data_IF_400051029836
#
_entry.id   IF_400051029836
#
_cell.length_a   1.000
_cell.length_b   1.000
_cell.length_c   1.000
_cell.angle_alpha   90.00
_cell.angle_beta   90.00
_cell.angle_gamma   90.00
#
_symmetry.space_group_name_H-M   'P 1'
#
loop_
_entity.id
_entity.type
_entity.pdbx_description
1 polymer ?
#
# COMPACT_ATOMS: atom_id res chain seq x y z
N UNK A 1 21.68 55.37 11.33
CA UNK A 1 21.57 54.43 10.76
C UNK A 1 21.37 53.33 11.22
N UNK A 2 20.52 52.98 11.08
CA UNK A 2 19.88 51.70 11.78
C UNK A 2 19.70 50.41 10.70
N UNK A 3 20.48 49.43 10.88
CA UNK A 3 20.62 48.21 9.63
C UNK A 3 19.70 47.27 10.42
N UNK A 4 18.00 46.90 10.46
CA UNK A 4 17.64 45.96 10.67
C UNK A 4 17.95 44.58 9.84
N UNK A 5 18.27 44.07 10.44
CA UNK A 5 18.54 42.54 10.01
C UNK A 5 17.49 41.77 10.40
N UNK A 6 17.00 40.96 9.06
CA UNK A 6 15.95 40.59 8.81
C UNK A 6 16.43 38.55 8.65
N UNK A 7 16.12 38.53 10.06
CA UNK A 7 16.45 36.72 10.00
C UNK A 7 15.78 35.84 9.09
N UNK A 8 16.05 34.89 8.06
CA UNK A 8 15.69 34.14 7.61
C UNK A 8 14.28 33.21 8.33
N UNK A 9 13.28 33.67 8.14
CA UNK A 9 12.01 32.31 8.84
C UNK A 9 12.67 30.76 8.06
N UNK A 10 12.88 29.93 8.96
CA UNK A 10 13.21 28.43 8.50
C UNK A 10 12.02 28.13 8.25
N UNK A 11 11.72 27.42 7.09
CA UNK A 11 10.45 26.50 6.29
C UNK A 11 9.70 25.92 7.22
N UNK A 12 8.93 25.91 8.09
CA UNK A 12 8.08 24.81 8.56
C UNK A 12 8.20 23.51 8.18
N UNK A 13 8.30 22.63 9.50
CA UNK A 13 8.59 21.10 9.66
C UNK A 13 7.25 20.51 9.09
N UNK A 14 7.08 20.48 7.46
CA UNK A 14 6.24 19.96 6.49
C UNK A 14 6.52 18.09 6.98
N UNK A 15 5.60 17.56 7.07
CA UNK A 15 5.90 16.57 7.14
C UNK A 15 7.10 15.06 6.55
N UNK A 16 8.02 14.33 6.97
CA UNK A 16 8.72 13.41 6.22
C UNK A 16 8.17 13.11 4.75
N UNK A 17 8.58 13.67 4.04
CA UNK A 17 8.33 13.51 2.54
C UNK A 17 9.17 12.14 1.64
N UNK A 18 8.17 11.25 1.73
CA UNK A 18 8.52 10.16 1.11
C UNK A 18 9.53 8.65 2.14
N UNK A 19 9.09 7.52 1.02
CA UNK A 19 9.80 6.45 2.31
C UNK A 19 9.87 5.99 0.87
N UNK A 20 11.49 4.86 1.31
CA UNK A 20 12.27 4.34 0.12
C UNK A 20 12.11 3.01 0.30
N UNK A 21 12.89 2.59 -0.22
CA UNK A 21 12.87 0.42 -0.26
C UNK A 21 12.76 -0.22 0.94
N UNK A 22 13.55 0.65 2.04
CA UNK A 22 14.30 -0.06 3.09
C UNK A 22 13.53 0.79 4.55
N UNK A 23 12.49 1.98 4.47
CA UNK A 23 11.57 1.83 5.08
C UNK A 23 10.20 1.08 4.84
N UNK A 24 10.18 1.01 3.84
CA UNK A 24 8.94 -0.03 3.19
C UNK A 24 8.89 -1.50 3.85
N UNK A 25 10.27 -2.22 3.94
CA UNK A 25 10.39 -2.98 3.72
C UNK A 25 10.42 -3.41 5.43
N UNK A 26 10.51 -2.25 6.88
CA UNK A 26 10.03 -2.18 7.89
C UNK A 26 8.87 -1.80 8.73
N UNK A 27 7.85 -1.59 7.48
CA UNK A 27 6.24 -1.44 7.40
C UNK A 27 5.69 -2.26 7.26
N UNK A 28 5.77 -3.13 6.23
CA UNK A 28 4.87 -3.96 5.38
C UNK A 28 6.21 -5.46 5.48
N UNK A 29 4.93 -6.31 6.14
CA UNK A 29 4.75 -7.69 6.31
C UNK A 29 5.62 -8.29 4.31
N UNK A 30 5.30 -8.11 3.24
CA UNK A 30 5.72 -8.15 2.52
C UNK A 30 6.82 -8.64 1.47
N UNK A 31 7.54 -9.28 1.12
CA UNK A 31 8.69 -9.50 0.99
C UNK A 31 8.31 -10.22 -1.07
N UNK A 32 9.58 -10.04 -1.66
CA UNK A 32 9.46 -10.81 -2.62
C UNK A 32 8.77 -12.20 -2.94
N UNK A 33 7.92 -12.37 -4.03
CA UNK A 33 7.71 -11.87 -4.93
C UNK A 33 6.46 -11.40 -5.17
N UNK A 34 5.76 -10.58 -3.91
CA UNK A 34 4.73 -10.36 -3.53
C UNK A 34 4.78 -8.69 -3.05
N UNK A 35 6.19 -8.05 -2.65
CA UNK A 35 6.05 -6.82 -2.60
C UNK A 35 6.42 -5.99 -3.58
N UNK A 36 4.99 -5.33 -3.75
CA UNK A 36 4.34 -4.77 -5.06
C UNK A 36 5.18 -2.92 -5.07
N UNK A 37 5.22 -2.10 -3.90
CA UNK A 37 5.30 -0.63 -4.17
C UNK A 37 6.92 -0.16 -3.88
N UNK A 38 7.11 -0.04 -4.46
CA UNK A 38 8.74 0.53 -4.48
C UNK A 38 8.93 1.81 -4.29
N UNK A 39 8.51 3.15 -3.54
CA UNK A 39 8.04 3.89 -3.19
C UNK A 39 7.39 4.69 -2.57
N UNK A 40 7.46 5.32 -1.49
CA UNK A 40 5.94 5.93 -1.46
C UNK A 40 6.37 7.28 -1.05
N UNK A 41 5.70 8.52 -2.01
CA UNK A 41 5.82 10.26 -2.51
C UNK A 41 5.89 10.67 -0.96
N UNK A 42 4.27 10.35 -0.46
CA UNK A 42 4.09 11.42 0.18
C UNK A 42 2.83 10.50 0.73
N UNK A 43 2.90 11.07 2.36
CA UNK A 43 2.19 10.63 3.60
C UNK A 43 1.65 11.86 4.40
N UNK A 44 -0.05 11.50 4.03
CA UNK A 44 -0.97 12.60 5.44
C UNK A 44 -1.50 11.66 6.62
N UNK A 45 -0.92 11.51 7.00
CA UNK A 45 -1.05 10.48 8.46
C UNK A 45 -2.94 10.61 8.26
N UNK A 46 -3.32 8.92 8.57
CA UNK A 46 -4.71 8.79 8.95
C UNK A 46 -5.87 9.55 7.80
N UNK A 47 -5.03 10.05 6.55
CA UNK A 47 -5.76 10.44 5.31
C UNK A 47 -5.18 10.30 4.06
N UNK A 48 -4.40 10.02 3.91
CA UNK A 48 -3.54 9.67 2.41
C UNK A 48 -2.47 9.31 1.89
N UNK A 49 -1.83 8.13 1.25
CA UNK A 49 -0.83 8.18 0.82
C UNK A 49 -0.50 7.88 -0.52
N UNK A 50 0.37 8.51 -1.35
CA UNK A 50 0.42 8.46 -2.98
C UNK A 50 1.81 7.20 -2.61
N UNK A 51 1.96 5.94 -3.26
CA UNK A 51 3.01 5.39 -3.77
C UNK A 51 3.23 5.30 -5.25
N UNK A 52 4.33 4.40 -5.43
CA UNK A 52 4.56 4.08 -7.01
C UNK A 52 4.96 2.96 -6.89
N UNK A 53 4.09 1.89 -8.04
CA UNK A 53 5.50 0.64 -8.46
C UNK A 53 6.13 0.63 -10.03
N UNK A 54 7.07 0.52 -10.12
CA UNK A 54 7.56 -0.07 -11.21
C UNK A 54 6.83 -1.17 -12.06
N UNK A 55 6.89 -1.14 -12.83
CA UNK A 55 6.13 -2.46 -13.46
C UNK A 55 7.26 -2.29 -14.54
N UNK A 56 7.62 -3.75 -14.92
CA UNK A 56 9.16 -4.70 -14.96
C UNK A 56 8.61 -6.01 -15.98
N UNK A 57 9.47 -6.31 -16.90
CA UNK A 57 9.36 -7.21 -17.97
C UNK A 57 9.84 -8.60 -16.77
N UNK A 58 10.54 -8.21 -15.96
CA UNK A 58 11.25 -9.45 -15.07
C UNK A 58 10.20 -9.61 -13.58
N UNK A 59 9.08 -8.97 -13.88
CA UNK A 59 7.81 -9.30 -13.08
C UNK A 59 7.67 -10.79 -13.47
N UNK A 60 7.85 -11.98 -11.87
CA UNK A 60 7.33 -13.18 -12.17
C UNK A 60 6.10 -13.35 -12.97
N UNK A 61 4.77 -12.92 -13.02
CA UNK A 61 3.62 -13.33 -13.63
C UNK A 61 3.32 -13.03 -14.82
N UNK A 62 4.61 -12.11 -15.60
CA UNK A 62 4.26 -11.61 -16.87
C UNK A 62 5.13 -12.80 -17.62
N UNK A 63 5.45 -13.96 -16.69
CA UNK A 63 5.95 -15.48 -17.94
C UNK A 63 3.93 -15.91 -18.28
N UNK A 64 2.92 -15.85 -17.75
CA UNK A 64 1.55 -16.58 -17.21
C UNK A 64 0.60 -15.73 -17.90
N UNK A 65 0.63 -14.40 -17.70
CA UNK A 65 -0.21 -13.09 -18.06
C UNK A 65 0.44 -12.51 -19.07
N UNK A 66 -0.03 -12.24 -20.22
CA UNK A 66 -0.56 -13.73 -20.86
C UNK A 66 0.88 -13.67 -21.84
N UNK A 67 1.34 -15.03 -22.26
CA UNK A 67 2.71 -15.24 -23.33
C UNK A 67 2.21 -14.39 -24.52
N UNK A 68 3.53 -13.75 -24.80
CA UNK A 68 3.22 -12.75 -25.97
C UNK A 68 2.52 -11.37 -25.75
N UNK A 69 1.59 -10.63 -24.99
CA UNK A 69 0.94 -9.97 -24.21
C UNK A 69 0.99 -9.76 -22.95
N UNK A 70 2.17 -9.32 -22.52
CA UNK A 70 2.51 -8.88 -21.02
C UNK A 70 1.91 -7.77 -20.74
N UNK A 71 0.67 -8.15 -19.81
CA UNK A 71 -0.64 -6.78 -19.12
C UNK A 71 -0.50 -7.58 -17.81
N UNK A 72 -0.53 -6.14 -16.66
CA UNK A 72 -0.47 -6.59 -15.23
C UNK A 72 -1.77 -7.26 -14.78
N UNK A 73 -1.45 -8.29 -14.24
CA UNK A 73 -3.05 -8.62 -13.77
C UNK A 73 -3.76 -7.52 -12.98
N UNK A 74 -5.25 -7.56 -13.68
CA UNK A 74 -5.68 -6.29 -12.42
C UNK A 74 -5.50 -6.52 -11.06
N UNK A 75 -5.82 -7.70 -10.92
CA UNK A 75 -5.97 -8.41 -9.24
C UNK A 75 -4.76 -7.94 -8.82
N UNK A 76 -3.77 -7.34 -9.12
CA UNK A 76 -2.51 -7.41 -8.56
C UNK A 76 -2.48 -5.60 -8.58
N UNK A 77 -2.87 -4.92 -9.64
CA UNK A 77 -3.33 -3.53 -8.93
C UNK A 77 -3.79 -3.10 -8.16
N UNK A 78 -5.15 -4.01 -7.66
CA UNK A 78 -5.82 -3.88 -6.28
C UNK A 78 -4.85 -4.20 -5.17
N UNK A 79 -4.08 -5.13 -5.15
CA UNK A 79 -3.22 -5.57 -4.14
C UNK A 79 -2.24 -4.35 -4.19
N UNK A 80 -1.47 -3.94 -5.31
CA UNK A 80 -0.51 -2.82 -4.54
C UNK A 80 -1.38 -1.77 -4.05
N UNK A 81 -2.31 -0.86 -4.60
CA UNK A 81 -3.36 -0.16 -4.08
C UNK A 81 -3.53 -0.61 -2.32
N UNK A 82 -4.14 -1.99 -2.01
CA UNK A 82 -3.86 -2.19 -0.67
C UNK A 82 -2.77 -2.17 -0.07
N UNK A 83 -1.47 -2.72 -0.41
CA UNK A 83 0.04 -2.18 -0.10
C UNK A 83 0.17 -1.16 0.51
N UNK A 84 0.16 0.00 -0.40
CA UNK A 84 0.44 1.44 -0.15
C UNK A 84 -1.08 1.93 1.22
N UNK A 85 -1.92 1.37 0.70
CA UNK A 85 -2.99 1.75 2.32
C UNK A 85 -2.46 1.38 3.25
N UNK A 86 -2.25 0.05 3.31
CA UNK A 86 -1.52 -0.92 4.69
C UNK A 86 -0.18 -0.01 5.40
N UNK A 87 0.54 0.54 3.97
CA UNK A 87 1.56 1.34 4.79
C UNK A 87 1.56 2.42 5.22
N UNK A 88 0.17 3.08 4.91
CA UNK A 88 -0.44 4.02 5.57
C UNK A 88 -0.86 3.82 6.72
N UNK A 89 -1.84 3.31 7.05
CA UNK A 89 -2.33 2.26 8.25
C UNK A 89 -0.94 1.65 9.46
N UNK A 90 -0.35 0.36 9.15
CA UNK A 90 0.52 0.29 9.99
C UNK A 90 1.54 1.55 10.36
N UNK A 91 1.74 2.55 10.20
CA UNK A 91 2.61 3.71 10.24
C UNK A 91 1.77 4.59 11.39
N UNK A 92 0.49 4.08 11.60
CA UNK A 92 -0.01 4.57 12.66
C UNK A 92 0.10 3.78 13.68
N UNK A 93 0.22 2.35 13.79
CA UNK A 93 0.72 1.65 14.74
C UNK A 93 1.92 1.41 15.08
N UNK A 94 2.08 1.20 16.63
CA UNK A 94 3.11 1.28 17.73
C UNK A 94 3.92 -0.59 17.30
N UNK A 95 2.74 -1.34 17.71
CA UNK A 95 3.47 -2.92 17.42
C UNK A 95 3.14 -3.51 15.77
N UNK A 96 3.64 -2.60 15.01
CA UNK A 96 3.25 -3.06 13.73
C UNK A 96 4.02 -4.24 13.34
N UNK A 97 4.84 -5.00 13.66
CA UNK A 97 5.81 -5.90 13.27
C UNK A 97 5.16 -7.05 14.00
N UNK A 98 4.13 -7.29 15.02
CA UNK A 98 3.23 -8.19 14.96
C UNK A 98 2.08 -8.32 14.38
N UNK A 99 1.61 -7.52 13.41
CA UNK A 99 0.24 -7.02 13.00
C UNK A 99 0.69 -7.78 11.18
N UNK A 100 -0.47 -8.21 10.83
CA UNK A 100 -1.00 -8.43 9.22
C UNK A 100 -1.69 -7.67 8.54
N UNK A 101 -1.95 -6.94 7.67
CA UNK A 101 -2.83 -6.56 7.12
C UNK A 101 -3.89 -7.69 6.42
N UNK A 102 -5.19 -7.69 6.89
CA UNK A 102 -6.12 -8.85 5.53
C UNK A 102 -7.02 -7.87 4.88
N UNK A 103 -7.32 -8.46 3.97
CA UNK A 103 -8.43 -8.36 3.33
C UNK A 103 -9.84 -8.53 3.95
N UNK A 104 -10.91 -7.43 4.09
CA UNK A 104 -12.57 -8.08 4.55
C UNK A 104 -13.32 -7.71 3.73
N UNK A 105 -12.88 -6.89 2.73
CA UNK A 105 -13.70 -6.71 1.24
C UNK A 105 -13.17 -6.04 0.11
N UNK A 106 -13.45 -6.15 -0.94
CA UNK A 106 -12.91 -5.31 -1.88
C UNK A 106 -14.16 -4.96 -2.82
N UNK A 107 -14.74 -3.48 -3.12
CA UNK A 107 -15.51 -3.05 -4.09
C UNK A 107 -15.26 -2.08 -5.24
N UNK A 108 -16.20 -2.26 -5.89
CA UNK A 108 -16.62 -1.35 -7.31
C UNK A 108 -14.84 -1.43 -7.78
N UNK A 109 -14.29 -2.20 -7.44
CA UNK A 109 -13.13 -2.39 -8.64
C UNK A 109 -13.32 -2.41 -9.90
N UNK A 110 -12.62 -1.65 -10.98
CA UNK A 110 -12.62 -0.97 -12.34
C UNK A 110 -11.45 -0.95 -12.83
N UNK A 111 -11.28 -1.94 -14.08
CA UNK A 111 -10.17 -1.83 -14.47
C UNK A 111 -10.90 -1.40 -15.75
N UNK A 112 -9.53 -0.39 -16.12
CA UNK A 112 -9.62 0.86 -17.49
C UNK A 112 -9.00 0.86 -18.60
N UNK A 113 -7.93 -0.01 -18.28
CA UNK A 113 -6.40 0.23 -18.86
C UNK A 113 -5.87 -0.61 -19.39
N UNK A 114 -5.46 -1.38 -19.75
CA UNK A 114 -4.33 -2.34 -19.76
C UNK A 114 -3.12 -0.96 -19.25
N UNK A 115 -2.11 -2.31 -18.11
CA UNK A 115 -0.52 -1.60 -17.51
C UNK A 115 0.13 -3.18 -18.01
N UNK A 116 1.25 -2.26 -18.91
CA UNK A 116 2.26 -3.34 -19.47
C UNK A 116 3.59 -3.18 -18.75
N UNK A 117 4.72 -3.76 -18.88
CA UNK A 117 6.28 -3.22 -18.74
C UNK A 117 6.82 -2.35 -18.98
N UNK A 118 7.35 -1.54 -18.24
CA UNK A 118 8.09 -0.27 -19.06
C UNK A 118 7.04 1.09 -18.43
N UNK A 119 5.91 0.49 -17.92
CA UNK A 119 4.68 1.80 -17.17
C UNK A 119 5.45 1.70 -16.11
N UNK A 120 4.92 2.99 -14.94
CA UNK A 120 5.01 2.94 -13.51
C UNK A 120 3.89 3.70 -13.66
N UNK A 121 3.41 3.03 -12.09
CA UNK A 121 1.96 3.06 -11.44
C UNK A 121 2.07 4.01 -10.92
N UNK A 122 1.50 5.18 -10.64
CA UNK A 122 1.05 5.90 -8.98
C UNK A 122 -0.43 5.75 -8.57
N UNK A 123 0.02 5.58 -7.42
CA UNK A 123 -1.01 4.29 -6.44
C UNK A 123 -1.32 5.46 -5.48
N UNK A 124 -2.97 6.34 -5.28
CA UNK A 124 -2.82 7.17 -4.95
C UNK A 124 -4.29 6.84 -3.59
N UNK A 125 -4.09 6.85 -2.53
CA UNK A 125 -5.10 5.83 -1.33
C UNK A 125 -5.82 7.03 -0.40
N UNK A 126 -6.91 6.69 -0.27
CA UNK A 126 -7.48 7.93 0.76
C UNK A 126 -8.34 7.25 1.84
N UNK A 127 -7.99 7.24 2.99
CA UNK A 127 -8.86 6.79 3.82
C UNK A 127 -10.37 7.43 4.06
N UNK A 128 -11.33 6.32 3.97
CA UNK A 128 -12.95 6.80 3.81
C UNK A 128 -12.99 6.43 5.56
N UNK A 129 -13.04 5.63 6.21
CA UNK A 129 -12.87 4.95 7.48
C UNK A 129 -12.01 4.49 7.88
N UNK A 130 -12.27 4.95 9.10
CA UNK A 130 -10.88 4.78 10.29
C UNK A 130 -11.25 3.77 11.80
N UNK A 131 -11.63 2.70 12.09
CA UNK A 131 -11.76 2.09 13.37
C UNK A 131 -10.98 1.53 14.29
N UNK A 132 -10.80 2.01 15.37
CA UNK A 132 -9.70 1.52 16.34
C UNK A 132 -11.23 1.23 17.63
N UNK A 133 -10.83 -0.32 17.80
CA UNK A 133 -11.36 -0.93 19.03
C UNK A 133 -10.42 -1.76 19.50
N UNK A 134 -10.55 -2.29 20.95
CA UNK A 134 -9.87 -2.99 21.90
C UNK A 134 -9.76 -4.46 21.10
N UNK A 135 -8.54 -4.84 20.51
CA UNK A 135 -7.79 -6.20 19.74
C UNK A 135 -8.25 -5.97 18.46
N UNK A 136 -9.14 -4.86 17.60
CA UNK A 136 -9.14 -4.39 16.15
C UNK A 136 -8.97 -3.06 15.85
N UNK A 137 -8.22 -3.01 14.34
CA UNK A 137 -7.98 -1.85 13.69
C UNK A 137 -8.89 -2.26 12.06
N UNK A 138 -9.57 -1.50 12.11
CA UNK A 138 -10.07 -2.09 10.31
C UNK A 138 -9.72 -0.47 9.79
N UNK A 139 -9.96 -0.63 8.19
CA UNK A 139 -9.84 0.95 7.92
C UNK A 139 -10.53 0.57 6.16
N UNK A 140 -11.65 1.41 5.93
CA UNK A 140 -12.07 1.22 4.35
C UNK A 140 -11.33 2.47 3.54
N UNK A 141 -10.35 2.26 2.51
CA UNK A 141 -9.71 3.04 1.98
C UNK A 141 -10.63 3.52 0.38
N UNK A 142 -10.55 4.00 -0.91
CA UNK A 142 -10.62 4.45 -1.77
C UNK A 142 -8.96 4.42 -2.47
N UNK A 143 -9.04 3.75 -3.38
CA UNK A 143 -7.61 3.74 -3.91
C UNK A 143 -7.92 3.84 -5.62
N UNK A 144 -6.33 4.74 -6.36
CA UNK A 144 -6.42 5.10 -7.58
C UNK A 144 -5.11 4.26 -8.12
N UNK A 145 -4.96 4.16 -9.50
CA UNK A 145 -3.60 3.46 -9.96
C UNK A 145 -3.77 4.47 -11.20
N UNK A 146 -2.91 5.32 -11.55
CA UNK A 146 -2.39 5.89 -12.77
C UNK A 146 -1.14 5.63 -13.29
N UNK A 147 -1.21 5.87 -14.76
CA UNK A 147 -0.10 5.37 -15.52
C UNK A 147 -0.22 7.24 -16.27
N UNK A 148 1.24 7.90 -15.91
CA UNK A 148 1.00 9.35 -16.20
C UNK A 148 -0.31 10.19 -15.46
N UNK A 149 -0.87 10.35 -16.58
CA UNK A 149 -2.06 11.30 -16.17
C UNK A 149 -2.99 10.71 -16.20
N UNK A 150 -3.15 9.35 -16.74
CA UNK A 150 -4.13 8.32 -17.33
C UNK A 150 -4.31 7.66 -15.92
N UNK A 151 -6.18 7.31 -15.59
CA UNK A 151 -6.41 6.28 -14.39
C UNK A 151 -6.88 5.40 -14.92
N UNK A 152 -6.24 3.92 -14.65
CA UNK A 152 -6.20 2.49 -15.29
C UNK A 152 -6.63 1.92 -14.43
N UNK A 153 -7.12 2.22 -13.09
CA UNK A 153 -7.36 1.08 -12.26
C UNK A 153 -8.22 1.80 -10.82
N UNK A 154 -9.20 1.51 -10.24
CA UNK A 154 -9.82 1.86 -8.98
C UNK A 154 -9.80 0.86 -8.05
N UNK A 155 -10.42 0.81 -6.97
CA UNK A 155 -10.83 -0.04 -5.80
C UNK A 155 -11.28 0.70 -4.81
N UNK A 156 -12.53 0.21 -3.99
CA UNK A 156 -12.71 0.28 -2.75
C UNK A 156 -11.96 -0.94 -2.03
N UNK A 157 -11.18 -0.63 -1.16
CA UNK A 157 -10.75 -2.06 -0.22
C UNK A 157 -11.33 -1.44 0.95
N UNK A 158 -11.45 -2.87 1.94
CA UNK A 158 -11.57 -3.02 3.66
C UNK A 158 -10.85 -3.62 3.75
N UNK A 159 -10.13 -3.50 5.10
CA UNK A 159 -9.39 -4.39 5.54
C UNK A 159 -9.49 -4.03 7.51
N UNK A 160 -8.36 -4.92 7.45
CA UNK A 160 -8.16 -5.03 9.25
C UNK A 160 -6.65 -5.59 9.43
N UNK A 161 -6.50 -5.07 10.74
CA UNK A 161 -5.29 -5.76 11.08
C UNK A 161 -5.03 -6.37 12.20
N UNK A 162 -4.79 -7.77 12.13
CA UNK A 162 -4.61 -9.02 12.92
C UNK A 162 -2.99 -9.33 13.66
N UNK A 163 -3.38 -10.07 14.51
CA UNK A 163 -2.11 -10.28 15.18
C UNK A 163 -1.56 -11.61 14.57
N UNK A 164 -0.37 -11.33 14.03
CA UNK A 164 0.60 -12.71 13.25
C UNK A 164 0.25 -14.15 13.80
N UNK A 165 0.51 -14.32 15.25
CA UNK A 165 0.23 -15.21 15.74
C UNK A 165 -1.27 -16.16 15.73
N UNK A 166 -2.14 -14.97 15.35
CA UNK A 166 -3.41 -15.71 15.05
C UNK A 166 -3.27 -16.85 14.43
N UNK A 167 -2.33 -16.45 13.05
CA UNK A 167 -2.35 -17.30 11.97
C UNK A 167 -2.40 -18.75 12.00
N UNK A 168 -1.55 -18.89 13.54
CA UNK A 168 -0.62 -19.90 13.42
C UNK A 168 -1.19 -21.03 14.17
N UNK A 169 -2.12 -20.12 15.26
CA UNK A 169 -2.64 -21.60 16.21
C UNK A 169 -3.93 -22.00 15.58
N UNK A 170 -4.65 -21.77 14.44
CA UNK A 170 -5.19 -22.88 13.77
C UNK A 170 -5.24 -23.52 12.96
N UNK A 171 -3.46 -24.14 12.48
CA UNK A 171 -3.02 -25.01 12.14
C UNK A 171 -2.89 -26.29 13.26
N UNK A 172 -2.43 -26.04 14.52
CA UNK A 172 -2.02 -26.86 15.75
C UNK A 172 -3.49 -27.57 16.25
N UNK A 173 -4.49 -27.18 16.26
CA UNK A 173 -5.80 -27.92 16.23
C UNK A 173 -6.90 -28.95 15.78
N UNK A 174 -5.41 -29.07 14.53
CA UNK A 174 -6.41 -30.07 13.63
C UNK A 174 -5.94 -31.50 13.28
N UNK A 175 -4.50 -31.92 14.24
CA UNK A 175 -4.10 -33.36 14.79
C UNK A 175 -4.06 -34.11 15.69
N UNK A 176 -5.06 -33.94 16.43
CA UNK A 176 -5.12 -35.11 17.35
C UNK A 176 -6.96 -35.25 17.39
N UNK A 177 -7.59 -36.05 16.42
CA UNK A 177 -8.42 -36.90 15.85
C UNK A 177 -8.15 -38.11 14.99
N UNK A 178 -7.39 -39.01 15.08
CA UNK A 178 -7.22 -39.90 13.97
C UNK A 178 -7.07 -41.40 14.62
#
# INVERSE_FOLDING_TARGET
MNQSTTTPEEPSTAGKTGLGIHDILKILPHRYPFLLIDRVLEIRRKQRIVAIKNVTINEPFFAGHFPGLPIMPGVLIVEAIAQAGGALLLTEVEDRQNKVMVFTGIERAKFRRPVSPGDQLRLEVEVKGWRVVPGMTAAKMQGYAYVGERRVAEATVSCQLIDSSRGRASDESGEEEG
#
